data_IF_096133107623
#
_entry.id   IF_096133107623
#
_cell.length_a   1.000
_cell.length_b   1.000
_cell.length_c   1.000
_cell.angle_alpha   90.00
_cell.angle_beta   90.00
_cell.angle_gamma   90.00
#
_symmetry.space_group_name_H-M   'P 1'
#
loop_
_entity.id
_entity.type
_entity.pdbx_description
1 polymer ?
#
# COMPACT_ATOMS: atom_id res chain seq x y z
N UNK A 1 19.27 -9.43 6.21
CA UNK A 1 17.84 -8.75 6.50
C UNK A 1 16.48 -9.72 6.80
N UNK A 2 16.27 -9.59 7.97
CA UNK A 2 15.02 -10.41 8.18
C UNK A 2 14.01 -9.86 7.49
N UNK A 3 13.25 -9.89 6.23
CA UNK A 3 12.03 -9.82 6.09
C UNK A 3 11.28 -9.63 7.01
N UNK A 4 10.14 -8.14 7.40
CA UNK A 4 9.33 -8.01 8.90
C UNK A 4 8.60 -9.22 8.23
N UNK A 5 7.74 -9.23 8.82
CA UNK A 5 6.59 -10.70 9.10
C UNK A 5 5.11 -9.34 8.23
N UNK A 6 4.53 -9.84 7.63
CA UNK A 6 3.47 -9.70 6.70
C UNK A 6 2.13 -10.09 6.97
N UNK A 7 1.25 -9.73 7.37
CA UNK A 7 -0.51 -10.31 7.25
C UNK A 7 -0.81 -11.08 5.85
N UNK A 8 -1.62 -11.93 5.78
CA UNK A 8 -1.41 -12.51 4.56
C UNK A 8 -2.40 -11.81 3.94
N UNK A 9 -3.55 -10.75 4.66
CA UNK A 9 -4.55 -9.96 4.29
C UNK A 9 -3.52 -8.83 2.90
N UNK A 10 -2.74 -8.14 4.13
CA UNK A 10 -1.65 -7.53 3.58
C UNK A 10 -1.06 -7.52 2.01
N UNK A 11 -0.42 -8.55 2.16
CA UNK A 11 0.09 -9.20 1.06
C UNK A 11 -0.71 -9.36 -0.36
N UNK A 12 -2.46 -10.06 0.23
CA UNK A 12 -3.38 -10.31 -0.88
C UNK A 12 -3.72 -8.23 -1.42
N UNK A 13 -3.31 -7.47 -0.52
CA UNK A 13 -3.59 -6.19 -0.82
C UNK A 13 -3.06 -5.88 -2.01
N UNK A 14 -1.37 -5.91 -1.34
CA UNK A 14 -0.01 -5.73 -2.11
C UNK A 14 -0.06 -6.28 -3.81
N UNK A 15 -0.47 -7.66 -4.03
CA UNK A 15 -0.42 -8.85 -4.77
C UNK A 15 -1.55 -7.54 -5.84
N UNK A 16 -2.86 -7.09 -5.09
CA UNK A 16 -3.91 -6.57 -6.07
C UNK A 16 -3.43 -5.50 -6.60
N UNK A 17 -2.81 -4.51 -6.02
CA UNK A 17 -2.02 -3.34 -6.42
C UNK A 17 -0.65 -4.17 -7.75
N UNK A 18 -0.15 -4.37 -7.42
CA UNK A 18 0.54 -4.71 -8.41
C UNK A 18 0.56 -5.66 -9.56
N UNK A 19 -1.06 -6.29 -9.70
CA UNK A 19 -1.58 -7.05 -10.71
C UNK A 19 -1.95 -6.10 -12.02
N UNK A 20 -2.22 -4.60 -11.04
CA UNK A 20 -2.57 -3.45 -11.92
C UNK A 20 -1.78 -2.39 -12.71
N UNK A 21 -0.43 -2.65 -11.64
CA UNK A 21 0.90 -2.06 -12.02
C UNK A 21 1.38 -2.62 -13.60
N UNK A 22 1.86 -2.04 -14.50
CA UNK A 22 2.52 -2.04 -15.36
C UNK A 22 3.60 -2.92 -15.49
N UNK A 23 3.70 -4.43 -16.28
CA UNK A 23 5.54 -5.06 -15.99
C UNK A 23 6.19 -4.24 -16.27
N UNK A 24 6.53 -3.46 -16.64
CA UNK A 24 7.77 -2.58 -16.71
C UNK A 24 8.49 -1.76 -15.56
N UNK A 25 7.33 -1.30 -14.73
CA UNK A 25 7.33 -0.72 -13.20
C UNK A 25 6.90 -1.15 -11.81
N UNK A 26 6.25 -2.93 -12.56
CA UNK A 26 6.17 -3.31 -11.22
C UNK A 26 6.85 -4.03 -10.36
N UNK A 27 7.88 -4.41 -10.31
CA UNK A 27 9.22 -4.70 -9.29
C UNK A 27 9.41 -3.77 -8.89
N UNK A 28 9.66 -2.29 -9.67
CA UNK A 28 10.04 -0.98 -8.70
C UNK A 28 8.97 -0.81 -7.87
N UNK A 29 8.27 -0.91 -8.07
CA UNK A 29 6.66 -0.30 -7.50
C UNK A 29 6.71 -1.47 -6.19
N UNK A 30 6.54 -2.74 -6.33
CA UNK A 30 6.69 -3.79 -5.35
C UNK A 30 8.12 -3.15 -4.18
N UNK A 31 8.95 -3.36 -4.64
CA UNK A 31 10.39 -2.78 -3.67
C UNK A 31 9.81 -1.62 -2.89
N UNK A 32 9.41 -0.55 -3.59
CA UNK A 32 8.71 0.91 -3.31
C UNK A 32 8.19 0.21 -2.33
N UNK A 33 7.19 -0.27 -2.06
CA UNK A 33 6.01 -0.42 -1.09
C UNK A 33 5.83 -1.03 -0.22
N UNK A 34 6.81 -2.12 -0.81
CA UNK A 34 7.42 -3.22 0.48
C UNK A 34 8.29 -2.29 1.46
N UNK A 35 9.14 -1.87 1.31
CA UNK A 35 10.06 -0.37 1.61
C UNK A 35 9.23 0.16 2.36
N UNK A 36 8.36 0.93 1.64
CA UNK A 36 7.76 2.04 2.94
C UNK A 36 7.09 1.74 3.56
N UNK A 37 6.21 0.38 3.50
CA UNK A 37 5.14 -0.23 4.14
C UNK A 37 5.96 -0.79 5.55
N UNK A 38 7.20 -1.55 5.62
CA UNK A 38 7.92 -2.02 6.61
C UNK A 38 8.71 -0.78 7.28
N UNK A 39 9.45 0.50 6.43
CA UNK A 39 9.40 1.32 7.20
C UNK A 39 8.63 2.15 8.19
N UNK A 40 7.18 2.29 7.94
CA UNK A 40 6.15 2.41 8.38
C UNK A 40 5.72 1.88 9.73
N UNK A 41 5.47 0.38 9.52
CA UNK A 41 5.50 -0.35 10.52
C UNK A 41 6.63 -0.26 11.43
N UNK A 42 7.74 -0.30 11.14
CA UNK A 42 8.57 -0.05 12.30
C UNK A 42 8.66 1.53 12.85
N UNK A 43 8.35 2.33 11.94
CA UNK A 43 7.93 3.83 13.03
C UNK A 43 6.88 3.86 13.85
N UNK A 44 5.98 3.20 13.41
CA UNK A 44 4.90 2.94 14.73
C UNK A 44 5.14 1.84 15.87
N UNK A 45 6.07 0.93 15.73
CA UNK A 45 6.42 0.02 16.51
C UNK A 45 5.93 -1.29 16.52
N UNK A 46 5.41 -1.59 15.39
CA UNK A 46 5.12 -2.86 15.04
C UNK A 46 5.87 -3.70 14.40
N UNK A 47 5.39 -4.77 15.00
CA UNK A 47 6.47 -6.53 14.51
C UNK A 47 6.16 -6.78 12.85
N UNK A 48 5.01 -6.48 12.78
CA UNK A 48 4.43 -6.87 11.80
C UNK A 48 3.69 -5.76 10.93
N UNK A 49 3.76 -6.20 9.02
CA UNK A 49 2.54 -5.59 8.06
C UNK A 49 1.55 -5.39 8.02
N UNK A 50 0.37 -4.74 8.51
CA UNK A 50 -0.47 -4.81 8.56
C UNK A 50 -1.55 -4.22 6.79
N UNK A 51 -2.41 -4.73 6.95
CA UNK A 51 -3.10 -4.02 5.25
C UNK A 51 -3.62 -2.50 5.92
N UNK A 52 -3.74 -1.81 6.87
CA UNK A 52 -3.76 -0.53 6.75
C UNK A 52 -2.33 0.73 6.79
N UNK A 53 -1.36 -0.49 6.93
CA UNK A 53 0.51 -0.10 7.14
C UNK A 53 0.36 0.14 4.76
N UNK A 54 -0.35 -1.28 4.69
CA UNK A 54 -0.25 -1.16 3.02
C UNK A 54 -0.74 -0.32 2.20
N UNK A 55 -2.25 0.27 2.73
CA UNK A 55 -2.56 1.58 2.61
C UNK A 55 -2.15 2.57 2.20
N UNK A 56 -1.64 2.78 3.80
CA UNK A 56 -1.11 4.17 3.68
C UNK A 56 0.48 4.21 2.86
N UNK A 57 0.98 3.14 3.02
CA UNK A 57 2.30 3.17 2.02
C UNK A 57 1.84 2.90 0.20
N UNK A 58 0.52 2.40 0.05
CA UNK A 58 0.44 2.55 -1.39
C UNK A 58 -0.05 4.44 -1.63
N UNK A 59 -0.74 4.95 -0.70
CA UNK A 59 -1.23 6.54 -1.02
C UNK A 59 0.25 7.10 -0.77
N UNK A 60 0.82 7.22 -0.06
CA UNK A 60 2.47 7.67 -0.70
C UNK A 60 3.18 7.90 -1.46
N UNK A 61 2.84 6.52 -1.88
CA UNK A 61 3.93 6.04 -3.32
C UNK A 61 3.20 6.43 -4.43
N UNK A 62 1.87 6.53 -4.53
CA UNK A 62 0.75 7.26 -5.61
C UNK A 62 1.19 8.67 -5.48
N UNK A 63 1.61 9.07 -7.18
CA UNK A 63 1.89 10.71 -7.20
C UNK A 63 0.34 11.28 -7.36
N UNK A 64 1.21 12.65 -6.63
CA UNK A 64 -0.58 13.38 -6.67
C UNK A 64 -1.27 13.75 -7.44
N UNK A 65 -0.84 13.94 -9.27
CA UNK A 65 -1.71 13.49 -10.34
C UNK A 65 -2.77 12.41 -10.09
N UNK A 66 -2.14 11.23 -9.87
CA UNK A 66 -3.10 10.23 -9.22
C UNK A 66 -3.87 9.49 -8.51
N UNK A 67 -3.48 10.67 -7.09
CA UNK A 67 -4.13 10.60 -6.16
C UNK A 67 -5.81 10.63 -6.58
N UNK A 68 -6.63 11.42 -7.07
CA UNK A 68 -7.28 11.27 -7.14
C UNK A 68 -8.60 10.21 -7.41
N UNK A 69 -7.54 9.00 -8.59
CA UNK A 69 -7.86 7.96 -8.81
C UNK A 69 -8.25 6.52 -7.31
N UNK A 70 -7.33 6.97 -6.37
CA UNK A 70 -7.44 6.01 -5.02
C UNK A 70 -8.53 5.91 -4.49
N UNK A 71 -9.56 6.72 -4.54
CA UNK A 71 -10.98 6.46 -3.95
C UNK A 71 -11.56 5.04 -4.54
N UNK A 72 -11.53 5.44 -5.78
CA UNK A 72 -12.23 4.29 -7.21
C UNK A 72 -11.48 3.00 -6.88
N UNK A 73 -10.09 3.24 -7.09
CA UNK A 73 -9.65 1.82 -6.60
C UNK A 73 -9.45 0.85 -5.37
N UNK A 74 -9.41 1.70 -3.86
CA UNK A 74 -10.02 1.57 -2.67
C UNK A 74 -11.05 0.33 -2.84
N UNK A 75 -12.01 1.43 -3.39
CA UNK A 75 -13.56 0.85 -3.70
C UNK A 75 -13.55 -0.79 -4.33
N UNK A 76 -12.96 -0.88 -5.16
CA UNK A 76 -12.57 -1.97 -6.29
C UNK A 76 -12.20 -3.15 -5.41
N UNK A 77 -11.60 -2.89 -4.42
CA UNK A 77 -10.39 -3.81 -3.20
C UNK A 77 -11.49 -4.40 -2.52
N UNK A 78 -12.69 -3.35 -1.83
CA UNK A 78 -13.18 -3.84 -0.83
C UNK A 78 -13.36 -2.78 0.36
N UNK A 79 -12.23 -1.93 0.12
CA UNK A 79 -11.76 -0.89 0.99
C UNK A 79 -12.70 0.54 0.94
N UNK A 80 -13.08 0.79 2.31
CA UNK A 80 -14.22 2.09 2.10
C UNK A 80 -12.82 3.48 2.31
N UNK A 81 -13.13 4.03 0.76
CA UNK A 81 -12.24 5.20 1.06
C UNK A 81 -12.74 6.56 1.90
N UNK A 82 -13.58 6.52 2.80
CA UNK A 82 -13.94 7.38 3.66
C UNK A 82 -13.13 7.02 4.66
N UNK A 83 -12.62 6.15 5.46
CA UNK A 83 -12.04 5.65 6.69
C UNK A 83 -10.72 6.41 6.29
N UNK A 84 -9.81 6.49 5.29
CA UNK A 84 -9.02 7.09 4.50
C UNK A 84 -8.54 8.50 3.40
N UNK A 85 -10.06 9.09 3.98
CA UNK A 85 -9.79 10.80 3.70
C UNK A 85 -8.84 11.49 3.76
N UNK A 86 -8.54 11.11 4.66
CA UNK A 86 -7.61 12.25 5.62
C UNK A 86 -6.06 12.08 5.17
N UNK A 87 -5.81 10.70 4.27
CA UNK A 87 -4.43 10.24 3.51
C UNK A 87 -4.44 11.21 2.15
N UNK A 88 -5.77 11.38 1.95
CA UNK A 88 -6.06 11.54 0.54
C UNK A 88 -6.40 13.14 -0.48
N UNK A 89 -6.12 13.98 1.24
CA UNK A 89 -5.99 15.42 1.29
C UNK A 89 -5.31 16.13 0.92
#
# INVERSE_FOLDING_TARGET
MERMNWNDAAEDLLNQVLAQTPRPVRDSTETELRGVAEALAEEDGKNRVGVETVIVAWVRNTPETLRPDLPRQMERFGIDPDEYRHLLE
#
